data_IF_735910853661
#
_entry.id   IF_735910853661
#
_cell.length_a   1.000
_cell.length_b   1.000
_cell.length_c   1.000
_cell.angle_alpha   90.00
_cell.angle_beta   90.00
_cell.angle_gamma   90.00
#
_symmetry.space_group_name_H-M   'P 1'
#
loop_
_entity.id
_entity.type
_entity.pdbx_description
1 polymer ?
#
# COMPACT_ATOMS: atom_id res chain seq x y z
N UNK A 1 -29.92 25.16 -75.07
CA UNK A 1 -28.30 25.98 -73.92
C UNK A 1 -29.24 25.35 -72.47
N UNK A 2 -28.74 23.79 -72.41
CA UNK A 2 -28.97 23.16 -71.30
C UNK A 2 -27.49 23.08 -70.87
N UNK A 3 -27.39 23.98 -69.10
CA UNK A 3 -26.04 24.10 -68.51
C UNK A 3 -26.03 22.81 -67.31
N UNK A 4 -25.34 21.98 -67.78
CA UNK A 4 -24.60 21.09 -67.03
C UNK A 4 -24.19 21.13 -65.48
N UNK A 5 -24.67 21.39 -64.71
CA UNK A 5 -24.12 21.15 -63.51
C UNK A 5 -22.70 20.57 -63.13
N UNK A 6 -21.61 20.90 -62.54
CA UNK A 6 -20.32 20.03 -62.43
C UNK A 6 -20.80 19.03 -61.48
N UNK A 7 -20.41 17.75 -61.28
CA UNK A 7 -20.66 16.82 -60.85
C UNK A 7 -19.55 17.49 -59.45
N UNK A 8 -20.07 16.86 -58.35
CA UNK A 8 -18.79 16.97 -57.12
C UNK A 8 -17.85 15.89 -57.48
N UNK A 9 -16.67 16.75 -57.14
CA UNK A 9 -14.55 15.97 -57.23
C UNK A 9 -15.01 14.70 -55.90
N UNK A 10 -14.50 13.70 -56.72
CA UNK A 10 -14.64 12.54 -56.05
C UNK A 10 -13.77 12.63 -54.73
N UNK A 11 -12.53 13.65 -54.78
CA UNK A 11 -11.28 14.21 -54.27
C UNK A 11 -11.72 14.87 -52.80
N UNK A 12 -13.03 15.39 -52.60
CA UNK A 12 -13.75 15.80 -51.26
C UNK A 12 -14.34 14.64 -50.93
N UNK A 13 -15.14 13.99 -51.43
CA UNK A 13 -15.63 13.02 -50.42
C UNK A 13 -14.81 12.09 -49.93
N UNK A 14 -13.60 11.97 -50.09
CA UNK A 14 -12.43 10.71 -49.59
C UNK A 14 -12.07 11.42 -48.42
N UNK A 15 -12.04 12.80 -48.35
CA UNK A 15 -11.21 13.29 -47.17
C UNK A 15 -12.59 13.71 -46.52
N UNK A 16 -13.77 13.57 -46.31
CA UNK A 16 -14.83 14.00 -45.75
C UNK A 16 -15.27 12.22 -45.15
N UNK A 17 -14.80 11.06 -45.49
CA UNK A 17 -15.41 10.09 -45.15
C UNK A 17 -14.28 9.57 -44.10
N UNK A 18 -13.07 10.22 -44.17
CA UNK A 18 -11.61 10.13 -43.27
C UNK A 18 -11.99 11.32 -42.40
N UNK A 19 -12.42 11.94 -42.20
CA UNK A 19 -12.72 13.01 -41.55
C UNK A 19 -14.14 12.51 -40.56
N UNK A 20 -15.10 11.89 -40.95
CA UNK A 20 -16.42 11.15 -40.40
C UNK A 20 -15.97 9.93 -39.79
N UNK A 21 -14.73 9.00 -39.92
CA UNK A 21 -14.32 8.18 -39.24
C UNK A 21 -13.40 8.06 -38.31
N UNK A 22 -13.43 9.58 -37.96
CA UNK A 22 -12.92 9.46 -36.34
C UNK A 22 -14.14 10.36 -35.90
N UNK A 23 -14.69 10.44 -35.92
CA UNK A 23 -15.86 10.70 -34.55
C UNK A 23 -15.72 9.80 -33.81
N UNK A 24 -15.84 10.13 -32.60
CA UNK A 24 -15.68 9.03 -31.21
C UNK A 24 -17.30 9.33 -31.21
N UNK A 25 -17.81 7.90 -31.39
CA UNK A 25 -19.60 7.90 -30.92
C UNK A 25 -19.05 7.76 -29.33
N UNK A 26 -19.66 9.31 -28.65
CA UNK A 26 -19.76 8.97 -27.35
C UNK A 26 -20.39 8.05 -25.94
N UNK A 27 -21.62 7.55 -27.41
CA UNK A 27 -22.69 6.26 -26.76
C UNK A 27 -21.64 5.11 -26.34
N UNK A 28 -20.61 4.72 -26.89
CA UNK A 28 -19.75 3.08 -27.13
C UNK A 28 -18.88 3.72 -26.44
N UNK A 29 -18.56 4.78 -25.80
CA UNK A 29 -17.46 5.36 -25.22
C UNK A 29 -17.57 5.37 -23.59
N UNK A 30 -19.19 6.07 -23.22
CA UNK A 30 -19.81 5.61 -22.22
C UNK A 30 -20.28 4.37 -21.97
N UNK A 31 -20.18 3.29 -22.87
CA UNK A 31 -20.63 1.87 -22.40
C UNK A 31 -19.54 1.12 -21.82
N UNK A 32 -18.44 1.63 -22.66
CA UNK A 32 -17.03 0.76 -22.13
C UNK A 32 -16.76 0.96 -20.73
N UNK A 33 -16.30 2.90 -20.42
CA UNK A 33 -16.12 2.99 -19.41
C UNK A 33 -17.08 2.67 -17.62
N UNK A 34 -18.84 2.63 -18.57
CA UNK A 34 -19.79 2.13 -17.73
C UNK A 34 -19.48 0.47 -17.14
N UNK A 35 -18.66 -0.46 -18.36
CA UNK A 35 -18.55 -1.74 -18.18
C UNK A 35 -17.38 -2.04 -17.17
N UNK A 36 -16.32 -1.35 -17.57
CA UNK A 36 -14.86 -1.18 -16.96
C UNK A 36 -14.64 -0.90 -15.21
N UNK A 37 -15.72 0.86 -15.15
CA UNK A 37 -15.29 1.27 -14.17
C UNK A 37 -15.79 0.65 -12.14
N UNK A 38 -16.51 0.30 -12.80
CA UNK A 38 -17.06 -0.60 -11.32
C UNK A 38 -15.97 -1.65 -10.98
N UNK A 39 -15.21 -2.70 -11.95
CA UNK A 39 -14.36 -3.76 -12.03
C UNK A 39 -12.88 -2.83 -11.33
N UNK A 40 -12.44 -1.46 -11.67
CA UNK A 40 -11.36 -0.44 -11.74
C UNK A 40 -11.95 0.27 -10.14
N UNK A 41 -13.02 0.17 -9.78
CA UNK A 41 -13.69 0.92 -8.44
C UNK A 41 -13.57 -0.10 -7.22
N UNK A 42 -13.74 -0.97 -7.44
CA UNK A 42 -13.85 -2.28 -7.00
C UNK A 42 -12.33 -2.84 -6.78
N UNK A 43 -11.97 -3.02 -8.03
CA UNK A 43 -10.02 -3.46 -7.24
C UNK A 43 -9.54 -2.20 -6.63
N UNK A 44 -9.51 -0.91 -6.79
CA UNK A 44 -8.95 0.04 -6.15
C UNK A 44 -9.74 0.18 -4.33
N UNK A 45 -10.90 0.09 -4.41
CA UNK A 45 -11.33 0.00 -2.48
C UNK A 45 -10.51 -1.38 -2.23
N UNK A 46 -10.36 -2.40 -2.75
CA UNK A 46 -9.92 -3.91 -1.94
C UNK A 46 -8.01 -3.64 -2.42
N UNK A 47 -7.64 -3.31 -2.86
CA UNK A 47 -6.09 -3.28 -2.82
C UNK A 47 -6.19 -2.09 -1.60
N UNK A 48 -6.59 -0.92 -1.66
CA UNK A 48 -6.57 0.20 -0.60
C UNK A 48 -6.78 -0.37 0.90
N UNK A 49 -7.64 -1.30 0.76
CA UNK A 49 -7.95 -1.91 2.10
C UNK A 49 -6.66 -2.75 2.98
N UNK A 50 -6.64 -3.75 1.76
CA UNK A 50 -4.96 -4.48 1.89
C UNK A 50 -3.64 -3.76 2.05
N UNK A 51 -3.67 -2.74 1.26
CA UNK A 51 -2.06 -1.95 1.70
C UNK A 51 -3.07 -0.88 3.08
N UNK A 52 -3.77 -0.64 3.16
CA UNK A 52 -3.89 0.23 4.38
C UNK A 52 -3.71 -0.78 5.73
N UNK A 53 -4.14 -1.81 5.61
CA UNK A 53 -3.98 -3.14 6.63
C UNK A 53 -2.36 -2.90 7.07
N UNK A 54 -1.64 -3.17 5.95
CA UNK A 54 -0.41 -3.12 5.57
C UNK A 54 0.60 -2.46 6.35
N UNK A 55 0.24 -1.15 5.94
CA UNK A 55 0.51 0.02 6.64
C UNK A 55 0.48 0.27 7.97
N UNK A 56 -0.39 0.71 8.21
CA UNK A 56 -1.36 0.84 9.85
C UNK A 56 -0.43 -0.51 10.32
N UNK A 57 -0.14 -1.14 9.81
CA UNK A 57 0.09 -2.68 11.09
C UNK A 57 1.59 -2.32 11.53
N UNK A 58 2.58 -1.39 10.83
CA UNK A 58 3.32 -0.17 11.10
C UNK A 58 3.55 0.48 12.29
N UNK A 59 2.47 0.84 12.73
CA UNK A 59 1.95 1.74 13.74
C UNK A 59 1.33 1.21 14.51
N UNK A 60 1.18 0.01 14.73
CA UNK A 60 0.40 -1.24 15.67
C UNK A 60 0.31 -0.44 16.98
N UNK A 61 1.46 0.03 17.53
CA UNK A 61 1.78 0.26 18.72
C UNK A 61 0.49 1.28 19.32
N UNK A 62 0.57 2.75 18.15
CA UNK A 62 -0.29 3.56 18.15
C UNK A 62 -1.63 3.06 18.15
N UNK A 63 -1.81 2.21 17.27
CA UNK A 63 -3.23 2.17 16.73
C UNK A 63 -3.70 1.31 18.19
N UNK A 64 -3.39 0.29 18.61
CA UNK A 64 -3.66 -0.40 19.75
C UNK A 64 -3.36 -0.06 21.12
N UNK A 65 -2.46 1.17 21.24
CA UNK A 65 -2.45 1.86 22.56
C UNK A 65 -3.57 2.09 23.31
N UNK A 66 -3.80 1.89 24.50
CA UNK A 66 -5.55 2.12 25.16
C UNK A 66 -5.40 4.15 25.81
N UNK A 67 -4.23 3.76 25.99
CA UNK A 67 -3.77 5.50 26.43
C UNK A 67 -3.27 6.85 25.46
N UNK A 68 -4.32 6.36 24.37
CA UNK A 68 -3.60 7.78 23.10
C UNK A 68 -5.35 8.13 22.96
N UNK A 69 -5.29 9.49 23.07
CA UNK A 69 -6.64 9.76 21.91
C UNK A 69 -7.11 9.55 20.93
N UNK A 70 -8.67 9.04 20.83
CA UNK A 70 -8.55 8.44 19.74
C UNK A 70 -8.84 9.39 18.58
N UNK A 71 -8.85 10.60 18.71
CA UNK A 71 -8.53 11.53 17.64
C UNK A 71 -7.42 11.47 17.36
N UNK A 72 -6.39 10.63 17.58
CA UNK A 72 -4.44 10.96 17.04
C UNK A 72 -4.65 9.53 16.26
N UNK A 73 -6.19 8.45 17.12
CA UNK A 73 -5.57 7.58 15.87
C UNK A 73 -6.45 7.57 14.53
N UNK A 74 -7.47 8.46 14.87
CA UNK A 74 -8.15 8.54 13.28
C UNK A 74 -7.54 10.09 12.54
N UNK A 75 -6.51 10.53 13.02
CA UNK A 75 -5.52 11.23 12.43
C UNK A 75 -4.75 10.54 11.77
N UNK A 76 -3.82 9.58 12.41
CA UNK A 76 -3.28 8.70 11.73
C UNK A 76 -3.69 8.01 11.01
N UNK A 77 -4.71 7.28 10.99
CA UNK A 77 -5.48 6.69 9.54
C UNK A 77 -5.52 7.58 8.91
N UNK A 78 -6.24 8.75 8.23
CA UNK A 78 -6.35 9.23 7.46
C UNK A 78 -5.05 10.24 6.97
N UNK A 79 -4.40 9.57 7.64
CA UNK A 79 -2.75 10.50 6.97
C UNK A 79 -1.96 9.58 6.58
N UNK A 80 -2.42 7.98 6.65
CA UNK A 80 -2.37 7.05 5.55
C UNK A 80 -2.88 6.56 4.64
N UNK A 81 -3.29 7.57 4.02
CA UNK A 81 -4.85 6.82 2.87
C UNK A 81 -3.95 7.64 1.71
N UNK A 82 -3.24 9.01 1.92
CA UNK A 82 -2.82 9.83 0.27
C UNK A 82 -1.88 8.61 0.03
N UNK A 83 -0.78 7.78 0.56
CA UNK A 83 0.18 6.89 0.13
C UNK A 83 -0.04 5.54 -0.11
N UNK A 84 -1.50 5.03 0.64
CA UNK A 84 -2.41 4.68 -0.20
C UNK A 84 -2.79 4.26 -1.87
N UNK A 85 -3.58 5.53 -1.43
CA UNK A 85 -4.07 6.08 -2.62
C UNK A 85 -3.13 6.29 -3.94
N UNK A 86 -1.91 6.77 -3.56
CA UNK A 86 -1.07 7.38 -4.71
C UNK A 86 -0.67 5.10 -5.44
N UNK A 87 -0.52 4.75 -4.02
CA UNK A 87 0.19 3.41 -5.12
C UNK A 87 -0.52 2.47 -5.10
N UNK A 88 -2.03 2.19 -5.04
CA UNK A 88 -3.22 1.38 -5.55
C UNK A 88 -3.66 1.54 -6.61
N UNK A 89 -3.55 2.92 -6.86
CA UNK A 89 -4.31 3.66 -8.13
C UNK A 89 -4.09 2.96 -9.32
N UNK A 90 -2.97 3.11 -9.78
CA UNK A 90 -1.90 2.41 -11.03
C UNK A 90 -2.75 0.84 -10.81
N UNK A 91 -2.27 0.26 -9.72
CA UNK A 91 -2.65 -0.95 -9.83
C UNK A 91 -4.00 -1.70 -10.07
N UNK A 92 -5.01 -0.72 -9.74
CA UNK A 92 -6.52 -0.80 -9.62
C UNK A 92 -6.81 -0.76 -11.28
N UNK A 93 -6.52 0.46 -12.04
CA UNK A 93 -6.67 0.92 -13.37
C UNK A 93 -6.39 -0.62 -14.00
N UNK A 94 -4.90 -1.41 -14.23
CA UNK A 94 -4.82 -2.20 -14.82
C UNK A 94 -5.38 -3.60 -14.48
N UNK A 95 -5.73 -4.07 -12.87
CA UNK A 95 -6.62 -5.12 -12.75
C UNK A 95 -7.89 -4.67 -13.35
N UNK A 96 -8.48 -3.53 -13.14
CA UNK A 96 -9.72 -3.76 -13.02
C UNK A 96 -10.06 -3.53 -14.53
N UNK A 97 -9.24 -2.89 -15.50
CA UNK A 97 -9.37 -2.80 -17.06
C UNK A 97 -8.93 -3.91 -17.50
N UNK A 98 -8.41 -5.09 -17.28
CA UNK A 98 -8.00 -6.23 -17.39
C UNK A 98 -9.36 -7.21 -17.31
N UNK A 99 -10.20 -7.08 -15.90
CA UNK A 99 -11.10 -7.55 -15.74
C UNK A 99 -12.55 -7.43 -16.27
N UNK A 100 -13.00 -5.97 -16.82
CA UNK A 100 -13.56 -5.53 -17.28
C UNK A 100 -13.57 -5.93 -18.45
N UNK A 101 -12.90 -5.18 -19.32
CA UNK A 101 -12.69 -5.91 -20.48
C UNK A 101 -12.45 -7.53 -21.01
N UNK A 102 -12.10 -8.29 -20.25
CA UNK A 102 -11.93 -9.97 -20.23
C UNK A 102 -13.82 -10.44 -19.76
N UNK A 103 -14.33 -9.95 -18.92
CA UNK A 103 -15.57 -9.95 -18.85
C UNK A 103 -16.63 -9.22 -20.35
N UNK A 104 -16.03 -8.77 -20.71
CA UNK A 104 -16.75 -8.31 -22.44
C UNK A 104 -16.47 -9.12 -23.67
N UNK A 105 -15.23 -9.60 -23.11
CA UNK A 105 -14.94 -10.48 -24.30
C UNK A 105 -15.18 -11.70 -24.08
N UNK A 106 -15.76 -12.36 -22.92
CA UNK A 106 -15.97 -13.75 -22.68
C UNK A 106 -17.74 -13.41 -22.80
N UNK A 107 -18.42 -12.53 -22.92
CA UNK A 107 -19.77 -12.17 -23.05
C UNK A 107 -19.85 -11.88 -24.68
N UNK A 108 -18.91 -11.72 -25.23
CA UNK A 108 -18.79 -11.95 -26.82
C UNK A 108 -19.17 -10.18 -27.44
N UNK A 109 -19.27 -9.19 -26.22
CA UNK A 109 -19.45 -7.83 -26.71
C UNK A 109 -18.46 -7.38 -27.51
N UNK A 110 -16.84 -7.54 -27.35
CA UNK A 110 -15.77 -6.65 -27.70
C UNK A 110 -16.01 -7.49 -29.08
N UNK A 111 -16.65 -8.39 -29.82
CA UNK A 111 -16.47 -9.16 -30.78
C UNK A 111 -17.69 -8.05 -31.77
N UNK A 112 -18.34 -7.74 -31.10
CA UNK A 112 -19.62 -7.16 -31.58
C UNK A 112 -19.80 -5.79 -31.88
N UNK A 113 -18.92 -5.31 -31.19
CA UNK A 113 -18.41 -4.18 -31.32
C UNK A 113 -17.32 -3.84 -32.21
N UNK A 114 -16.43 -5.22 -32.75
CA UNK A 114 -15.55 -4.71 -34.04
C UNK A 114 -16.40 -5.57 -34.84
N UNK A 115 -17.73 -6.20 -35.22
CA UNK A 115 -18.18 -6.86 -36.24
C UNK A 115 -18.90 -5.64 -36.54
N UNK A 116 -18.95 -4.32 -36.16
CA UNK A 116 -19.83 -3.20 -36.31
C UNK A 116 -18.82 -2.57 -36.70
N UNK A 117 -17.14 -2.57 -36.78
CA UNK A 117 -16.30 -2.01 -37.82
C UNK A 117 -15.34 -1.02 -36.45
N UNK A 118 -16.05 -0.84 -35.39
CA UNK A 118 -15.07 0.12 -34.16
C UNK A 118 -13.62 -0.89 -34.27
N UNK A 119 -12.45 0.19 -34.45
CA UNK A 119 -11.68 -0.41 -34.48
C UNK A 119 -10.68 -0.61 -32.85
N UNK A 120 -9.65 -1.32 -32.61
CA UNK A 120 -8.91 -1.48 -32.02
C UNK A 120 -8.81 0.28 -30.70
N UNK A 121 -8.33 0.48 -31.61
CA UNK A 121 -7.79 2.26 -31.10
C UNK A 121 -9.11 3.22 -30.32
N UNK A 122 -10.19 3.00 -31.05
CA UNK A 122 -11.22 3.28 -30.39
C UNK A 122 -11.51 2.61 -28.92
N UNK A 123 -11.54 1.19 -29.10
CA UNK A 123 -12.07 1.12 -28.00
C UNK A 123 -11.04 1.28 -26.72
N UNK A 124 -9.47 1.29 -27.18
CA UNK A 124 -8.53 2.03 -25.95
C UNK A 124 -8.64 3.22 -25.96
N UNK A 125 -9.21 4.45 -26.62
CA UNK A 125 -9.01 5.25 -26.28
C UNK A 125 -9.66 5.76 -24.94
N UNK A 126 -11.39 5.44 -24.91
CA UNK A 126 -12.21 5.96 -23.61
C UNK A 126 -11.26 5.54 -22.30
N UNK A 127 -10.60 4.15 -22.25
CA UNK A 127 -9.60 4.04 -21.07
C UNK A 127 -8.24 4.62 -21.25
N UNK A 128 -7.46 4.98 -22.17
CA UNK A 128 -6.67 6.07 -22.50
C UNK A 128 -6.83 6.95 -21.71
N UNK A 129 -7.75 7.96 -22.02
CA UNK A 129 -8.68 9.05 -21.22
C UNK A 129 -8.84 8.91 -19.73
N UNK A 130 -9.66 7.53 -19.49
CA UNK A 130 -9.38 7.14 -17.95
C UNK A 130 -8.35 7.19 -17.56
N UNK A 131 -7.27 6.42 -17.75
CA UNK A 131 -6.01 6.10 -17.11
C UNK A 131 -5.36 7.83 -17.16
N UNK A 132 -5.27 8.67 -18.27
CA UNK A 132 -4.97 9.99 -18.27
C UNK A 132 -5.55 10.98 -16.87
N UNK A 133 -6.79 10.63 -16.51
CA UNK A 133 -7.55 12.02 -15.63
C UNK A 133 -7.04 11.04 -14.55
N UNK A 134 -6.68 9.44 -14.13
CA UNK A 134 -6.15 9.11 -13.11
C UNK A 134 -4.80 9.18 -12.96
N UNK A 135 -4.20 9.29 -13.50
CA UNK A 135 -2.42 9.85 -13.59
C UNK A 135 -2.58 11.87 -13.55
N UNK A 136 -3.50 12.00 -13.82
CA UNK A 136 -3.57 13.68 -13.08
C UNK A 136 -3.67 13.78 -11.70
N UNK A 137 -4.70 12.61 -11.05
CA UNK A 137 -5.45 12.52 -9.81
C UNK A 137 -4.16 12.14 -9.03
N UNK A 138 -2.86 11.17 -9.62
CA UNK A 138 -2.26 10.88 -8.96
C UNK A 138 -1.21 11.54 -9.13
N UNK A 139 -0.81 11.87 -9.90
CA UNK A 139 0.55 12.98 -9.86
C UNK A 139 0.11 14.28 -8.67
N UNK A 140 -1.32 15.06 -8.14
CA UNK A 140 -1.56 15.79 -7.71
C UNK A 140 -1.35 15.24 -5.74
N UNK A 141 -1.93 13.80 -5.88
CA UNK A 141 -1.71 12.82 -4.41
C UNK A 141 -0.46 12.51 -4.45
N UNK A 142 0.75 12.40 -5.30
CA UNK A 142 1.89 12.24 -4.98
C UNK A 142 2.86 13.37 -4.65
N UNK A 143 1.95 14.79 -5.58
CA UNK A 143 2.71 16.36 -5.77
C UNK A 143 2.48 16.43 -4.15
N UNK A 144 1.48 16.80 -3.40
CA UNK A 144 1.18 17.41 -2.18
C UNK A 144 0.85 16.67 -1.41
N UNK A 145 -0.23 15.41 -1.55
CA UNK A 145 -1.11 14.84 -0.28
C UNK A 145 0.09 14.02 0.09
N UNK A 146 1.26 12.97 -0.94
CA UNK A 146 2.32 12.02 -0.01
C UNK A 146 2.50 12.92 1.09
N UNK A 147 3.75 14.25 0.53
CA UNK A 147 4.77 14.52 1.27
C UNK A 147 3.74 15.33 2.50
N UNK A 148 2.59 15.79 2.94
CA UNK A 148 1.96 16.46 3.61
C UNK A 148 1.43 15.21 4.58
N UNK A 149 1.48 14.22 3.83
CA UNK A 149 1.33 12.61 5.10
C UNK A 149 1.95 12.02 5.33
N UNK A 150 2.82 12.43 4.97
CA UNK A 150 4.46 11.91 5.87
C UNK A 150 4.81 13.01 6.90
N UNK A 151 4.94 14.33 6.67
CA UNK A 151 4.75 15.10 7.79
C UNK A 151 3.68 15.07 9.23
N UNK A 152 2.59 14.74 8.52
CA UNK A 152 1.27 14.31 9.56
C UNK A 152 1.64 13.32 10.51
N UNK A 153 2.17 12.04 9.55
CA UNK A 153 2.67 10.75 10.07
C UNK A 153 3.65 11.02 11.44
N UNK A 154 4.76 11.62 10.83
CA UNK A 154 5.99 12.15 11.86
C UNK A 154 5.41 12.73 12.90
N UNK A 155 4.64 13.94 12.90
CA UNK A 155 3.77 14.93 14.09
C UNK A 155 2.78 13.81 15.09
N UNK A 156 2.45 13.25 14.26
CA UNK A 156 1.58 12.18 15.04
C UNK A 156 2.24 11.39 16.12
N UNK A 157 3.55 10.24 15.25
CA UNK A 157 4.10 9.60 15.98
C UNK A 157 5.35 10.69 16.96
N UNK A 158 5.49 11.75 17.16
CA UNK A 158 5.97 12.53 18.01
C UNK A 158 5.23 12.65 18.93
N UNK A 159 4.23 12.98 18.55
CA UNK A 159 3.25 13.59 19.67
C UNK A 159 2.53 12.49 20.55
N UNK A 160 2.23 11.25 20.02
CA UNK A 160 2.18 9.47 20.30
C UNK A 160 3.30 9.51 21.59
N UNK A 161 4.46 9.82 21.30
CA UNK A 161 5.57 9.25 21.51
C UNK A 161 5.88 10.14 23.21
N UNK A 162 5.11 11.81 22.69
CA UNK A 162 5.42 12.07 23.98
C UNK A 162 4.54 11.98 24.83
N UNK A 163 3.28 11.79 24.88
CA UNK A 163 2.43 11.10 25.58
C UNK A 163 2.45 9.82 26.22
N UNK A 164 3.04 8.92 25.03
CA UNK A 164 3.61 7.91 26.25
C UNK A 164 4.59 8.00 27.52
N UNK A 165 5.41 8.85 26.84
CA UNK A 165 6.49 9.55 28.15
C UNK A 165 5.87 10.27 29.03
N UNK A 166 4.53 11.16 28.99
CA UNK A 166 3.93 11.35 29.87
C UNK A 166 2.88 10.65 30.62
N UNK A 167 2.63 9.64 30.39
CA UNK A 167 2.14 8.54 31.22
C UNK A 167 2.71 6.89 30.69
N UNK A 168 3.62 6.74 31.27
CA UNK A 168 4.64 5.25 31.12
C UNK A 168 4.24 4.27 31.79
N UNK A 169 2.80 4.54 32.71
CA UNK A 169 2.54 3.45 33.36
C UNK A 169 0.87 3.43 32.54
N UNK A 170 0.80 1.64 32.55
CA UNK A 170 -0.40 1.57 31.60
C UNK A 170 -1.03 0.25 32.88
N UNK A 171 -2.34 0.60 32.87
CA UNK A 171 -3.00 0.24 34.43
C UNK A 171 -3.67 -1.07 33.78
N UNK A 172 -3.13 -2.37 34.87
CA UNK A 172 -4.08 -3.62 34.42
C UNK A 172 -2.07 -4.43 33.72
N UNK A 173 -0.91 -3.97 33.46
CA UNK A 173 0.10 -4.66 32.85
C UNK A 173 0.86 -4.37 33.83
N UNK A 174 2.43 -5.00 33.38
CA UNK A 174 3.28 -4.90 34.41
C UNK A 174 4.52 -3.59 32.92
N UNK A 175 4.34 -2.75 33.80
CA UNK A 175 5.54 -1.36 32.62
C UNK A 175 6.76 -1.54 33.23
N UNK A 176 7.91 -2.17 32.24
CA UNK A 176 9.19 -2.51 32.14
C UNK A 176 10.16 -1.27 31.55
N UNK A 177 9.24 -0.24 31.45
CA UNK A 177 9.61 0.88 30.26
C UNK A 177 10.86 2.14 31.19
N UNK A 178 10.55 1.76 32.42
CA UNK A 178 11.18 2.52 33.39
C UNK A 178 12.58 1.97 33.71
N UNK A 179 13.33 2.46 33.50
CA UNK A 179 15.02 1.98 33.76
C UNK A 179 15.58 2.06 35.32
N UNK A 180 15.20 0.57 35.72
CA UNK A 180 15.73 -0.40 36.66
C UNK A 180 14.15 -0.56 37.86
N UNK A 181 13.16 -0.25 37.01
CA UNK A 181 11.73 -0.42 37.36
C UNK A 181 10.61 -0.90 37.17
N UNK A 182 10.05 -2.09 37.30
CA UNK A 182 9.08 -3.13 37.18
C UNK A 182 7.88 -2.43 37.81
N UNK A 183 7.15 -1.32 37.28
CA UNK A 183 5.86 -1.24 37.39
C UNK A 183 4.44 -2.08 37.36
N UNK A 184 3.38 -2.13 38.06
CA UNK A 184 1.80 -2.48 38.11
C UNK A 184 0.98 -1.57 38.48
N UNK A 185 0.49 -1.51 37.91
CA UNK A 185 -0.86 -0.78 38.78
C UNK A 185 -1.80 -0.72 38.46
N UNK A 186 -2.78 -1.22 39.62
CA UNK A 186 -4.14 -2.26 39.19
C UNK A 186 -4.84 -1.10 38.50
N UNK A 187 -5.79 -0.21 38.90
CA UNK A 187 -5.99 0.90 38.21
C UNK A 187 -5.43 2.24 37.72
N UNK A 188 -5.95 2.90 36.94
CA UNK A 188 -5.38 4.74 37.05
C UNK A 188 -6.32 5.00 35.84
N UNK A 189 -6.62 6.28 35.74
CA UNK A 189 -6.93 6.93 35.32
C UNK A 189 -5.86 8.00 34.20
N UNK A 190 -5.84 7.46 32.91
CA UNK A 190 -4.97 7.98 32.24
C UNK A 190 -5.31 9.93 31.70
N UNK A 191 -6.30 9.96 31.85
CA UNK A 191 -6.91 11.36 31.69
C UNK A 191 -6.47 12.52 33.12
N UNK A 192 -6.19 12.22 34.33
CA UNK A 192 -5.73 12.51 35.07
C UNK A 192 -4.43 12.16 36.01
N UNK A 193 -3.92 11.01 35.25
CA UNK A 193 -2.32 10.71 35.82
C UNK A 193 -2.28 9.77 36.92
N UNK A 194 -3.36 9.61 37.54
CA UNK A 194 -3.65 9.18 38.81
C UNK A 194 -3.61 7.49 38.62
N UNK A 195 -3.05 6.64 39.62
CA UNK A 195 -3.34 5.16 39.80
C UNK A 195 -3.08 4.90 40.84
N UNK A 196 -4.01 3.78 41.40
CA UNK A 196 -4.18 3.28 42.60
C UNK A 196 -3.68 2.01 42.40
N UNK A 197 -3.35 1.40 43.70
CA UNK A 197 -3.05 -0.56 43.36
C UNK A 197 -1.52 -0.29 42.88
N UNK A 198 -1.06 0.58 43.07
CA UNK A 198 0.60 0.21 42.55
C UNK A 198 1.74 -0.66 43.43
N UNK A 199 2.16 -1.54 42.76
CA UNK A 199 2.74 -2.05 42.75
C UNK A 199 4.30 -2.08 42.22
N UNK A 200 5.66 -2.05 42.74
CA UNK A 200 6.91 -1.44 42.05
C UNK A 200 8.21 -2.82 42.34
N UNK A 201 8.44 -3.46 41.39
CA UNK A 201 9.90 -4.24 41.52
C UNK A 201 10.78 -3.23 41.67
N UNK A 202 12.08 -3.01 42.09
CA UNK A 202 13.34 -2.55 41.87
C UNK A 202 14.23 -3.23 42.38
N UNK A 203 15.31 -3.49 41.62
CA UNK A 203 16.80 -4.32 41.91
C UNK A 203 17.92 -3.46 41.27
N UNK A 204 18.68 -3.19 42.95
CA UNK A 204 19.65 -2.78 42.82
C UNK A 204 21.06 -3.27 42.11
N UNK A 205 21.12 -2.64 41.15
CA UNK A 205 22.59 -3.22 40.56
C UNK A 205 23.89 -3.45 40.70
N UNK A 206 24.28 -2.97 42.10
CA UNK A 206 25.11 -2.80 42.80
C UNK A 206 24.69 -3.92 43.72
N UNK A 207 24.01 -3.95 44.83
CA UNK A 207 23.97 -4.70 45.79
C UNK A 207 23.26 -6.12 45.11
N UNK A 208 22.34 -5.94 43.99
CA UNK A 208 21.10 -7.04 43.99
C UNK A 208 20.36 -7.23 44.63
N UNK A 209 19.96 -6.49 45.85
CA UNK A 209 18.91 -6.53 46.93
C UNK A 209 17.63 -6.10 46.18
N UNK A 210 16.58 -6.80 46.01
CA UNK A 210 15.33 -6.26 45.51
C UNK A 210 14.66 -5.93 46.61
N UNK A 211 13.70 -4.76 45.91
CA UNK A 211 12.99 -3.68 46.63
C UNK A 211 11.47 -3.53 45.86
N UNK A 212 10.69 -4.36 47.08
CA UNK A 212 9.34 -4.40 46.49
C UNK A 212 8.36 -3.43 47.11
N UNK A 213 7.99 -2.42 46.22
CA UNK A 213 7.06 -0.93 46.69
C UNK A 213 5.58 -1.24 46.47
N UNK A 214 4.74 -1.18 47.97
CA UNK A 214 3.13 -1.30 47.46
C UNK A 214 2.88 0.07 47.63
N UNK A 215 2.02 0.76 47.12
CA UNK A 215 1.21 1.90 47.48
C UNK A 215 -0.04 2.18 47.25
N UNK A 216 -1.05 2.57 47.50
CA UNK A 216 -2.50 2.91 47.56
C UNK A 216 -2.70 3.40 46.44
N UNK A 217 -1.99 4.51 46.26
CA UNK A 217 -1.76 5.57 45.09
C UNK A 217 -0.95 6.40 44.80
N UNK A 218 -0.86 6.53 43.35
CA UNK A 218 0.68 7.34 42.90
C UNK A 218 0.23 7.95 41.41
N UNK A 219 0.74 8.62 41.49
CA UNK A 219 0.75 10.02 40.28
C UNK A 219 2.54 10.53 40.07
N UNK A 220 2.72 10.48 38.71
CA UNK A 220 3.81 11.15 37.90
C UNK A 220 3.80 12.46 37.94
N UNK A 221 4.45 13.66 38.67
CA UNK A 221 4.51 14.80 38.50
C UNK A 221 5.69 15.12 37.82
N UNK A 222 5.65 15.26 36.51
CA UNK A 222 6.30 15.77 35.42
C UNK A 222 6.76 17.04 35.43
N UNK A 223 8.23 17.46 35.64
CA UNK A 223 8.67 18.88 35.51
C UNK A 223 9.32 18.90 34.15
N UNK A 224 10.19 19.98 33.73
CA UNK A 224 10.38 19.90 32.41
C UNK A 224 11.94 19.49 32.99
N UNK A 225 12.75 19.16 33.44
CA UNK A 225 13.93 18.58 33.92
C UNK A 225 13.88 17.08 34.86
N UNK A 226 12.68 16.90 35.54
CA UNK A 226 12.55 15.68 35.69
C UNK A 226 11.25 15.14 36.12
N UNK A 227 10.99 13.99 35.85
CA UNK A 227 9.98 13.58 36.65
C UNK A 227 10.07 12.61 37.91
N UNK A 228 9.11 13.02 38.70
CA UNK A 228 8.47 12.19 39.95
C UNK A 228 7.63 11.17 40.01
N UNK A 229 7.97 9.91 40.54
CA UNK A 229 6.84 9.34 40.71
C UNK A 229 6.25 9.69 42.44
N UNK A 230 5.46 10.30 42.51
CA UNK A 230 4.70 10.22 44.22
C UNK A 230 4.11 9.33 44.79
N UNK A 231 4.04 8.65 45.43
CA UNK A 231 3.78 7.33 45.99
C UNK A 231 3.04 7.28 47.30
N UNK A 232 1.72 7.54 47.39
CA UNK A 232 0.87 7.16 48.87
C UNK A 232 0.99 6.15 49.44
N UNK A 233 0.85 6.57 50.79
CA UNK A 233 0.86 5.43 51.91
C UNK A 233 2.11 4.13 51.38
N UNK A 234 2.74 4.51 50.61
CA UNK A 234 3.97 3.74 50.37
C UNK A 234 4.68 2.98 51.46
N UNK A 235 4.42 1.02 51.48
CA UNK A 235 5.46 0.14 51.91
C UNK A 235 6.41 -0.66 51.28
N UNK A 236 7.79 -0.64 51.93
CA UNK A 236 8.86 -1.47 51.01
C UNK A 236 8.66 -2.57 51.87
N UNK A 237 9.44 -3.49 50.73
CA UNK A 237 9.68 -4.62 51.51
C UNK A 237 11.34 -4.55 50.64
N UNK A 238 11.91 -4.94 51.29
CA UNK A 238 13.94 -4.83 50.75
C UNK A 238 13.89 -6.89 51.77
N UNK A 239 14.70 -6.87 50.37
CA UNK A 239 15.05 -8.37 50.47
C UNK A 239 17.03 -8.67 49.86
N UNK A 240 17.76 -8.26 51.09
CA UNK A 240 18.78 -7.91 50.62
C UNK A 240 19.94 -9.69 50.94
N UNK A 241 20.49 -9.89 50.68
CA UNK A 241 21.84 -10.89 51.10
C UNK A 241 22.69 -10.00 51.94
N UNK A 242 21.91 -10.27 53.54
CA UNK A 242 23.06 -10.30 54.32
C UNK A 242 24.37 -11.62 54.68
N UNK A 243 25.32 -10.95 55.24
CA UNK A 243 26.43 -11.73 55.87
C UNK A 243 26.28 -12.91 56.24
N UNK A 244 24.71 -13.46 57.14
CA UNK A 244 24.28 -14.57 58.13
C UNK A 244 23.12 -15.38 56.80
N UNK A 245 23.36 -15.10 56.06
CA UNK A 245 21.84 -14.74 55.33
C UNK A 245 20.81 -14.17 54.59
N UNK A 246 19.42 -14.28 54.02
CA UNK A 246 18.51 -13.53 53.65
C UNK A 246 18.01 -12.66 54.80
N UNK A 247 18.26 -11.54 54.88
CA UNK A 247 17.49 -10.60 55.62
C UNK A 247 16.51 -9.27 54.56
N UNK A 248 15.17 -10.07 55.50
CA UNK A 248 13.80 -9.15 54.78
C UNK A 248 13.75 -8.22 56.31
N UNK A 249 13.68 -7.01 55.28
CA UNK A 249 13.31 -5.66 56.25
C UNK A 249 11.69 -4.99 55.60
N UNK A 250 10.81 -4.96 56.25
CA UNK A 250 9.82 -3.92 56.01
C UNK A 250 9.79 -2.56 56.60
N UNK A 251 9.26 -1.88 55.61
CA UNK A 251 9.34 -0.67 56.26
C UNK A 251 8.22 0.24 55.70
N UNK A 252 7.97 0.87 56.54
CA UNK A 252 6.40 2.31 56.12
C UNK A 252 6.91 3.29 55.95
N UNK A 253 6.78 3.73 54.26
CA UNK A 253 7.63 4.84 53.78
C UNK A 253 6.49 6.25 53.97
N UNK A 254 5.33 5.71 54.10
CA UNK A 254 4.49 7.09 54.08
C UNK A 254 4.51 7.50 52.72
N UNK A 255 4.21 8.60 52.35
CA UNK A 255 4.28 9.41 50.76
C UNK A 255 5.83 9.75 50.87
N UNK A 256 5.95 9.49 49.54
CA UNK A 256 7.53 9.28 49.33
C UNK A 256 7.03 9.73 47.42
N UNK A 257 8.92 10.51 47.46
CA UNK A 257 9.04 10.65 45.73
C UNK A 257 10.07 10.19 45.46
N UNK A 258 9.70 9.56 44.40
CA UNK A 258 10.64 8.66 43.58
C UNK A 258 11.55 9.45 42.41
N UNK A 259 12.51 10.16 42.15
CA UNK A 259 13.17 10.96 41.11
C UNK A 259 13.18 10.01 39.81
N UNK A 260 12.36 9.77 39.22
CA UNK A 260 12.55 9.00 37.74
C UNK A 260 13.59 10.04 36.77
N UNK A 261 14.65 9.30 36.37
CA UNK A 261 15.84 10.13 35.51
C UNK A 261 15.07 10.00 33.95
N UNK A 262 14.21 10.55 33.36
CA UNK A 262 13.55 10.85 32.21
C UNK A 262 14.43 11.66 31.64
N UNK A 263 14.94 11.44 30.46
CA UNK A 263 15.75 12.26 29.59
C UNK A 263 14.49 13.19 28.79
N UNK A 264 13.43 13.75 29.55
CA UNK A 264 12.33 13.62 28.44
C UNK A 264 12.51 15.29 28.14
N UNK A 265 12.96 16.04 28.12
CA UNK A 265 13.42 17.52 27.54
C UNK A 265 14.15 17.49 26.67
N UNK A 266 15.94 17.01 26.86
CA UNK A 266 16.58 15.86 25.69
C UNK A 266 15.81 15.38 24.69
N UNK A 267 15.14 14.44 25.03
CA UNK A 267 14.29 13.66 23.84
C UNK A 267 13.12 14.24 23.10
N UNK A 268 12.41 15.07 23.72
CA UNK A 268 11.37 16.05 23.04
C UNK A 268 12.41 16.72 22.14
N UNK A 269 13.64 17.51 22.65
CA UNK A 269 14.25 17.95 21.62
C UNK A 269 15.16 18.01 20.71
N UNK A 270 15.13 16.40 21.14
CA UNK A 270 15.69 15.67 20.08
C UNK A 270 14.54 15.10 18.64
N UNK A 271 13.85 14.95 19.08
CA UNK A 271 12.52 14.39 18.22
C UNK A 271 12.09 15.71 17.76
N UNK A 272 12.21 16.79 18.01
CA UNK A 272 11.80 18.64 17.48
C UNK A 272 12.58 19.04 16.70
N UNK A 273 13.93 18.81 16.77
CA UNK A 273 15.20 18.83 16.02
C UNK A 273 15.85 18.01 15.38
N UNK A 274 15.02 16.77 15.09
CA UNK A 274 14.91 15.88 14.24
C UNK A 274 15.35 16.50 12.40
N UNK A 275 15.70 16.64 11.67
CA UNK A 275 15.81 17.05 10.56
C UNK A 275 14.58 15.80 9.42
N UNK A 276 14.26 16.65 8.91
CA UNK A 276 13.03 16.14 7.68
C UNK A 276 13.53 15.40 7.06
N UNK A 277 13.04 14.10 6.81
CA UNK A 277 12.79 13.56 6.41
C UNK A 277 12.84 13.50 4.63
N UNK A 278 13.20 12.95 4.11
CA UNK A 278 13.33 13.27 2.60
C UNK A 278 11.25 13.09 1.64
N UNK A 279 11.34 11.99 2.78
CA UNK A 279 9.81 11.59 1.99
C UNK A 279 8.77 12.80 2.64
N UNK A 280 9.31 13.69 3.92
CA UNK A 280 7.98 14.80 3.87
C UNK A 280 8.25 15.98 2.59
N UNK A 281 9.11 16.19 1.97
CA UNK A 281 9.74 17.15 1.64
C UNK A 281 8.75 16.62 0.09
N UNK A 282 8.53 18.52 -0.22
CA UNK A 282 7.73 18.61 -1.69
C UNK A 282 8.58 18.34 -2.73
N UNK A 283 8.13 17.78 -4.24
CA UNK A 283 9.02 17.55 -5.03
C UNK A 283 10.44 18.94 -5.48
N UNK A 284 10.30 20.11 -5.06
CA UNK A 284 10.71 21.56 -5.30
C UNK A 284 11.94 21.34 -4.20
N UNK A 285 11.49 20.70 -2.88
CA UNK A 285 12.40 20.45 -1.70
C UNK A 285 13.07 19.85 -1.90
N UNK A 286 12.52 18.51 -2.25
CA UNK A 286 13.63 17.50 -2.59
C UNK A 286 14.65 17.72 -3.99
N UNK A 287 14.35 18.45 -4.57
CA UNK A 287 15.33 18.97 -6.01
C UNK A 287 16.25 20.17 -5.08
N UNK A 288 16.12 20.92 -4.04
CA UNK A 288 16.96 21.83 -3.37
C UNK A 288 18.00 20.87 -2.22
N UNK A 289 17.28 20.08 -1.79
CA UNK A 289 18.05 18.73 -0.79
C UNK A 289 18.50 18.08 -1.65
N UNK A 290 18.21 17.11 -2.91
CA UNK A 290 18.93 16.96 -3.61
C UNK A 290 20.60 17.35 -4.46
N UNK A 291 20.92 18.97 -4.35
CA UNK A 291 21.51 19.82 -4.77
C UNK A 291 22.31 20.27 -3.60
N UNK A 292 21.99 19.92 -2.31
CA UNK A 292 22.64 20.41 -1.27
C UNK A 292 23.51 19.53 -0.21
N UNK A 293 23.26 17.72 -0.87
CA UNK A 293 23.88 17.31 -0.42
C UNK A 293 24.58 16.18 -1.84
N UNK A 294 25.89 15.77 -1.00
CA UNK A 294 25.85 14.62 -1.87
C UNK A 294 26.45 13.04 -1.88
N UNK A 295 26.55 11.89 -2.39
CA UNK A 295 26.60 10.77 -2.04
C UNK A 295 25.84 10.26 -1.81
N UNK A 296 24.59 9.50 -1.05
CA UNK A 296 24.31 8.68 -0.80
C UNK A 296 22.74 8.98 -0.42
N UNK A 297 22.84 10.26 0.51
CA UNK A 297 21.79 11.19 0.54
C UNK A 297 20.93 12.09 -0.91
N UNK A 298 21.95 12.35 -1.43
CA UNK A 298 21.56 13.15 -3.03
C UNK A 298 20.67 11.79 -4.12
N UNK A 299 21.48 11.20 -3.45
CA UNK A 299 20.93 9.49 -4.70
C UNK A 299 19.55 9.42 -4.56
N UNK A 300 18.96 9.33 -2.69
CA UNK A 300 17.71 9.18 -2.22
C UNK A 300 16.81 9.83 -2.29
N UNK A 301 17.38 11.51 -2.41
CA UNK A 301 16.22 12.26 -2.66
C UNK A 301 15.63 11.95 -4.49
N UNK A 302 17.09 12.12 -5.64
CA UNK A 302 16.49 12.13 -6.79
C UNK A 302 15.94 10.92 -6.90
N UNK A 303 15.81 9.69 -6.38
CA UNK A 303 15.46 8.42 -6.51
C UNK A 303 13.71 8.77 -5.82
N UNK A 304 13.48 9.65 -4.87
CA UNK A 304 12.11 9.57 -4.71
C UNK A 304 11.68 10.64 -5.30
N UNK A 305 12.08 11.94 -6.06
CA UNK A 305 11.30 12.35 -7.23
C UNK A 305 11.07 11.46 -8.33
N UNK A 306 11.72 10.87 -8.76
CA UNK A 306 11.50 9.83 -9.91
C UNK A 306 10.84 8.99 -9.52
N UNK A 307 10.43 8.44 -8.67
CA UNK A 307 9.26 7.24 -8.10
C UNK A 307 8.00 7.93 -7.84
N UNK A 308 8.14 9.35 -7.43
CA UNK A 308 6.60 10.01 -7.65
C UNK A 308 6.72 10.25 -8.62
N UNK A 309 6.76 10.60 -9.86
CA UNK A 309 6.75 10.90 -11.05
C UNK A 309 6.14 9.60 -11.71
N UNK A 310 7.22 8.45 -11.81
CA UNK A 310 6.94 7.34 -12.19
C UNK A 310 5.64 6.80 -11.91
N UNK A 311 5.02 6.73 -10.44
CA UNK A 311 4.16 6.21 -9.96
C UNK A 311 2.73 6.85 -10.36
N UNK A 312 2.77 8.43 -10.70
CA UNK A 312 1.99 9.34 -11.21
C UNK A 312 1.51 9.19 -12.62
N UNK A 313 2.45 8.53 -13.65
CA UNK A 313 2.48 8.35 -14.76
C UNK A 313 1.94 6.70 -15.12
N UNK A 314 1.95 5.97 -13.85
CA UNK A 314 1.65 4.72 -14.05
C UNK A 314 0.19 4.63 -14.34
N UNK A 315 -0.80 4.89 -13.58
CA UNK A 315 -1.92 4.92 -14.05
C UNK A 315 -2.81 4.91 -15.83
N UNK A 316 -1.55 5.61 -15.90
CA UNK A 316 -2.17 6.04 -18.08
C UNK A 316 -1.13 5.05 -18.56
N UNK A 317 -0.13 4.04 -18.30
CA UNK A 317 0.55 2.74 -18.60
C UNK A 317 -0.13 2.04 -18.47
N UNK A 318 -0.42 1.69 -17.45
CA UNK A 318 -1.64 0.35 -16.96
C UNK A 318 -3.00 0.22 -17.92
N UNK A 319 -3.46 1.59 -18.49
CA UNK A 319 -4.42 1.43 -19.14
C UNK A 319 -4.50 0.92 -20.34
N UNK A 320 -3.21 1.37 -20.91
CA UNK A 320 -2.64 1.11 -22.32
C UNK A 320 -2.37 -0.85 -21.99
N UNK A 321 -1.36 -0.65 -21.29
CA UNK A 321 -0.86 -2.32 -20.78
C UNK A 321 -2.68 -3.40 -20.93
N UNK A 322 -3.21 -2.95 -19.92
CA UNK A 322 -4.01 -3.40 -19.74
C UNK A 322 -5.41 -3.81 -20.78
N UNK A 323 -5.73 -3.11 -21.16
CA UNK A 323 -6.15 -2.84 -22.54
C UNK A 323 -5.38 -3.53 -23.93
N UNK A 324 -4.11 -3.33 -24.22
CA UNK A 324 -3.46 -4.20 -24.68
C UNK A 324 -3.21 -5.83 -24.96
N UNK A 325 -3.57 -6.07 -23.88
CA UNK A 325 -3.48 -7.74 -23.50
C UNK A 325 -4.38 -8.14 -23.82
N UNK A 326 -5.35 -7.92 -22.92
CA UNK A 326 -6.93 -7.98 -23.26
C UNK A 326 -7.45 -8.61 -25.03
N UNK A 327 -7.07 -7.33 -25.38
CA UNK A 327 -7.58 -7.15 -27.35
C UNK A 327 -6.51 -8.40 -27.77
N UNK A 328 -5.16 -8.76 -27.24
CA UNK A 328 -4.17 -9.30 -27.93
C UNK A 328 -4.43 -10.75 -27.49
N UNK A 329 -4.86 -10.89 -26.57
CA UNK A 329 -5.54 -12.77 -25.96
C UNK A 329 -6.65 -12.98 -26.13
N UNK A 330 -7.00 -13.01 -27.31
CA UNK A 330 -8.66 -12.64 -27.48
C UNK A 330 -9.36 -14.72 -27.59
N UNK A 331 -8.31 -16.07 -26.74
CA UNK A 331 -8.93 -17.25 -26.22
C UNK A 331 -8.81 -17.28 -24.85
N UNK A 332 -8.72 -16.61 -24.08
CA UNK A 332 -7.98 -16.70 -22.62
C UNK A 332 -9.81 -16.55 -21.84
N UNK A 333 -10.07 -17.45 -21.08
CA UNK A 333 -11.29 -16.67 -20.10
C UNK A 333 -10.92 -15.85 -19.52
N UNK A 334 -11.87 -15.99 -18.09
CA UNK A 334 -11.93 -14.64 -17.05
C UNK A 334 -10.48 -14.70 -16.15
N UNK A 335 -10.14 -16.23 -15.79
CA UNK A 335 -9.06 -16.55 -14.94
C UNK A 335 -7.47 -15.95 -16.13
N UNK A 336 -7.29 -16.45 -17.43
CA UNK A 336 -6.46 -15.88 -18.14
C UNK A 336 -6.11 -14.25 -18.36
N UNK A 337 -7.02 -13.51 -18.23
CA UNK A 337 -7.16 -11.97 -17.56
C UNK A 337 -6.41 -11.61 -16.21
N UNK A 338 -7.01 -12.33 -15.42
CA UNK A 338 -6.50 -12.01 -13.72
C UNK A 338 -4.86 -12.54 -13.53
N UNK A 339 -4.44 -13.50 -14.46
CA UNK A 339 -3.11 -14.07 -14.11
C UNK A 339 -2.40 -13.76 -14.76
N UNK A 340 -2.81 -12.91 -15.89
CA UNK A 340 -1.93 -11.99 -17.06
C UNK A 340 -1.92 -10.41 -15.98
N UNK A 341 -3.11 -9.64 -15.77
CA UNK A 341 -2.91 -8.62 -14.72
C UNK A 341 -1.61 -8.98 -13.71
N UNK A 342 -1.48 -9.88 -12.86
CA UNK A 342 -1.11 -10.05 -11.74
C UNK A 342 0.66 -10.57 -12.07
N UNK A 343 1.00 -10.58 -13.18
CA UNK A 343 2.30 -11.49 -13.90
C UNK A 343 2.89 -9.90 -14.40
N UNK A 344 1.80 -9.35 -14.80
CA UNK A 344 2.29 -7.65 -15.32
C UNK A 344 2.60 -6.71 -14.30
N UNK A 345 1.69 -6.48 -13.33
CA UNK A 345 1.87 -6.06 -12.32
C UNK A 345 2.95 -6.30 -11.79
N UNK A 346 3.06 -7.23 -11.40
CA UNK A 346 4.82 -7.69 -10.26
C UNK A 346 5.78 -7.62 -11.25
N UNK A 347 5.57 -8.08 -12.71
CA UNK A 347 6.74 -7.40 -13.46
C UNK A 347 7.46 -6.12 -13.67
N UNK A 348 6.31 -5.28 -13.42
CA UNK A 348 6.55 -4.13 -13.38
C UNK A 348 7.26 -3.35 -11.82
N UNK A 349 6.35 -3.69 -10.99
CA UNK A 349 7.11 -3.29 -9.77
C UNK A 349 8.47 -4.34 -8.95
N UNK A 350 8.36 -5.16 -9.60
CA UNK A 350 9.52 -5.67 -8.85
C UNK A 350 11.38 -5.49 -10.40
N UNK A 351 10.70 -5.05 -11.66
CA UNK A 351 11.78 -4.41 -11.96
C UNK A 351 11.94 -2.79 -11.90
N UNK A 352 11.11 -2.02 -11.31
CA UNK A 352 10.98 -0.43 -10.32
C UNK A 352 12.00 -0.89 -8.77
N UNK A 353 11.82 -1.87 -8.69
CA UNK A 353 12.09 -2.08 -7.17
C UNK A 353 13.42 -2.29 -7.37
N UNK A 354 13.99 -3.16 -8.44
CA UNK A 354 15.40 -3.70 -8.60
C UNK A 354 16.25 -2.51 -9.51
N UNK A 355 15.63 -1.54 -10.08
CA UNK A 355 16.04 -0.29 -10.77
C UNK A 355 16.26 1.03 -9.92
N UNK A 356 15.43 0.90 -9.03
CA UNK A 356 15.61 1.64 -7.49
C UNK A 356 16.77 1.22 -6.67
N UNK A 357 16.82 0.07 -6.65
CA UNK A 357 18.45 -0.90 -5.70
C UNK A 357 19.75 -0.19 -6.59
N UNK A 358 19.46 -0.36 -7.84
CA UNK A 358 21.09 -0.07 -8.77
C UNK A 358 21.19 1.32 -8.34
N UNK A 359 19.95 2.41 -8.48
CA UNK A 359 19.90 4.04 -8.36
C UNK A 359 20.82 4.28 -7.13
N UNK A 360 20.16 3.68 -6.26
CA UNK A 360 20.66 4.12 -4.95
C UNK A 360 22.26 3.12 -4.63
N UNK A 361 22.50 1.73 -5.54
CA UNK A 361 23.41 1.53 -4.87
C UNK A 361 25.17 2.48 -5.91
N UNK A 362 24.26 3.30 -6.71
CA UNK A 362 25.28 4.17 -7.29
C UNK A 362 25.89 3.37 -8.73
N UNK A 363 25.61 2.50 -9.22
CA UNK A 363 26.04 1.38 -10.33
C UNK A 363 25.34 2.20 -11.48
N UNK A 364 23.95 2.44 -11.33
CA UNK A 364 23.38 3.27 -12.72
C UNK A 364 23.12 4.87 -12.24
N UNK A 365 22.99 5.61 -13.21
CA UNK A 365 22.45 7.60 -12.76
C UNK A 365 20.64 6.71 -12.60
N UNK A 366 20.86 7.77 -11.51
CA UNK A 366 18.93 7.47 -11.18
C UNK A 366 17.73 7.92 -11.95
N UNK A 367 18.36 8.87 -13.34
CA UNK A 367 17.19 8.87 -14.48
C UNK A 367 17.40 7.86 -15.30
N UNK A 368 18.22 7.27 -15.41
CA UNK A 368 18.20 5.90 -16.20
C UNK A 368 17.65 4.85 -15.80
N UNK A 369 17.57 4.55 -14.13
CA UNK A 369 17.06 3.79 -13.63
C UNK A 369 15.26 3.47 -13.69
N UNK A 370 15.09 5.01 -13.26
CA UNK A 370 13.72 5.23 -13.20
C UNK A 370 13.56 5.08 -14.68
N UNK A 371 13.90 5.44 -15.85
CA UNK A 371 13.25 5.71 -16.80
C UNK A 371 12.98 3.83 -17.49
N UNK A 372 13.99 3.15 -16.70
CA UNK A 372 13.77 1.49 -17.39
C UNK A 372 12.49 0.82 -17.01
N UNK A 373 11.56 0.44 -15.74
CA UNK A 373 10.26 0.44 -15.96
C UNK A 373 9.46 0.66 -16.78
N UNK A 374 9.38 2.15 -17.20
CA UNK A 374 8.90 3.05 -18.20
C UNK A 374 8.94 2.50 -19.41
N UNK A 375 10.07 2.68 -20.06
CA UNK A 375 10.47 1.96 -21.34
C UNK A 375 10.01 0.82 -21.41
N UNK A 376 10.67 -0.03 -20.58
CA UNK A 376 9.90 -1.50 -20.55
C UNK A 376 8.63 -1.84 -20.94
N UNK A 377 7.66 -1.32 -20.43
CA UNK A 377 6.36 -0.89 -20.08
C UNK A 377 6.25 -0.55 -21.69
N UNK A 378 6.68 0.78 -22.28
CA UNK A 378 5.44 1.15 -23.67
C UNK A 378 6.93 0.24 -24.72
N UNK A 379 8.09 -0.05 -24.45
CA UNK A 379 8.13 -1.07 -25.37
C UNK A 379 7.22 -2.99 -25.29
N UNK A 380 6.64 -2.96 -24.00
CA UNK A 380 5.53 -4.28 -23.96
C UNK A 380 4.73 -3.50 -24.44
N UNK A 381 3.89 -2.35 -24.58
CA UNK A 381 2.65 -1.82 -25.49
C UNK A 381 3.05 -1.45 -26.83
N UNK A 382 3.90 -1.34 -27.41
CA UNK A 382 4.42 -1.31 -28.25
C UNK A 382 3.95 -2.56 -29.04
N UNK A 383 5.22 -3.76 -28.36
CA UNK A 383 4.66 -4.90 -28.98
C UNK A 383 3.34 -5.50 -29.13
N UNK A 384 2.30 -4.98 -28.22
CA UNK A 384 1.28 -5.62 -28.21
C UNK A 384 0.46 -4.87 -29.18
N UNK A 385 0.81 -3.77 -29.32
CA UNK A 385 0.04 -3.31 -30.69
C UNK A 385 0.29 -3.11 -31.97
N UNK A 386 2.03 -3.77 -31.94
CA UNK A 386 2.61 -3.43 -33.32
C UNK A 386 2.27 -4.95 -33.98
N UNK A 387 2.41 -5.74 -32.92
CA UNK A 387 2.05 -7.80 -33.39
C UNK A 387 0.04 -7.67 -33.49
N UNK A 388 -0.73 -6.55 -33.25
CA UNK A 388 -1.96 -6.76 -33.97
C UNK A 388 -2.01 -6.72 -35.60
N UNK A 389 -1.26 -5.85 -35.96
CA UNK A 389 -0.67 -5.06 -37.06
C UNK A 389 -0.37 -6.11 -37.94
N UNK A 390 0.38 -6.94 -37.50
CA UNK A 390 1.41 -7.91 -38.40
C UNK A 390 0.44 -9.52 -38.41
N UNK A 391 -0.31 -9.50 -37.87
CA UNK A 391 -1.26 -10.58 -37.85
C UNK A 391 -1.00 -11.73 -39.15
N UNK A 392 0.51 -11.86 -40.04
CA UNK A 392 0.47 -12.37 -40.62
C UNK A 392 1.52 -13.29 -40.26
N UNK A 393 2.25 -13.03 -39.16
CA UNK A 393 3.83 -13.92 -39.28
C UNK A 393 3.18 -13.89 -37.56
N UNK A 394 2.96 -15.46 -37.41
CA UNK A 394 2.52 -15.60 -35.81
C UNK A 394 3.99 -16.30 -34.91
N UNK A 395 3.95 -15.40 -33.95
CA UNK A 395 5.06 -16.15 -32.74
C UNK A 395 3.58 -16.63 -32.22
N UNK A 396 4.20 -18.09 -32.12
CA UNK A 396 2.61 -18.73 -31.59
C UNK A 396 3.61 -19.29 -30.03
N UNK A 397 2.95 -18.04 -29.48
CA UNK A 397 2.80 -18.47 -27.67
C UNK A 397 2.31 -19.74 -27.63
N UNK A 398 2.04 -20.11 -28.17
CA UNK A 398 1.55 -21.86 -27.97
C UNK A 398 2.57 -22.94 -27.29
N UNK A 399 3.83 -22.74 -27.19
CA UNK A 399 4.97 -22.76 -26.69
C UNK A 399 5.14 -22.29 -25.67
N UNK A 400 4.79 -21.40 -25.16
CA UNK A 400 4.62 -20.97 -23.23
C UNK A 400 2.99 -21.48 -23.07
N UNK A 401 2.20 -22.10 -23.26
CA UNK A 401 1.28 -22.80 -22.48
C UNK A 401 1.34 -24.61 -22.50
N UNK A 402 2.55 -24.85 -23.40
CA UNK A 402 3.46 -26.32 -22.91
C UNK A 402 4.45 -26.52 -22.16
N UNK A 403 4.96 -25.46 -21.21
CA UNK A 403 5.41 -24.79 -20.50
C UNK A 403 4.77 -24.43 -19.06
N UNK A 404 3.86 -24.63 -18.68
CA UNK A 404 2.82 -24.91 -18.15
C UNK A 404 2.05 -26.20 -17.69
N UNK A 405 2.44 -27.05 -16.53
CA UNK A 405 2.16 -28.26 -16.30
C UNK A 405 0.23 -28.39 -16.54
N UNK A 406 0.26 -29.27 -17.89
CA UNK A 406 -1.01 -29.40 -18.50
C UNK A 406 -2.56 -29.99 -17.59
N UNK A 407 -1.90 -30.19 -16.73
CA UNK A 407 -3.30 -30.72 -15.32
C UNK A 407 -3.44 -29.19 -14.66
N UNK A 408 -3.18 -28.18 -15.08
CA UNK A 408 -3.91 -26.75 -14.72
C UNK A 408 -4.83 -26.28 -15.04
N UNK A 409 -4.69 -26.49 -16.29
CA UNK A 409 -6.38 -25.75 -17.24
C UNK A 409 -6.92 -26.63 -18.05
N UNK A 410 -6.84 -28.13 -18.06
CA UNK A 410 -7.48 -29.00 -19.20
C UNK A 410 -8.88 -29.06 -18.24
N UNK A 411 -10.16 -28.28 -18.86
CA UNK A 411 -11.15 -29.02 -18.43
C UNK A 411 -11.45 -30.26 -18.98
N UNK A 412 -11.36 -31.24 -18.23
CA UNK A 412 -12.24 -32.62 -18.34
C UNK A 412 -13.25 -32.54 -18.60
N UNK A 413 -13.68 -32.92 -20.24
CA UNK A 413 -15.40 -32.67 -20.39
C UNK A 413 -16.08 -33.30 -19.36
N UNK A 414 -17.00 -32.64 -18.49
CA UNK A 414 -17.94 -33.77 -18.18
C UNK A 414 -18.63 -34.97 -18.45
N UNK A 415 -18.12 -35.66 -18.82
CA UNK A 415 -18.90 -37.20 -18.87
C UNK A 415 -19.71 -37.52 -18.27
N UNK A 416 -20.97 -37.95 -18.08
CA UNK A 416 -22.52 -37.71 -17.75
C UNK A 416 -22.85 -38.00 -15.92
N UNK A 417 -23.29 -36.78 -15.44
CA UNK A 417 -23.76 -37.10 -14.63
C UNK A 417 -24.63 -38.20 -13.80
N UNK A 418 -24.69 -38.77 -12.42
CA UNK A 418 -25.11 -39.84 -12.36
C UNK A 418 -26.04 -39.10 -11.41
N UNK A 419 -28.01 -39.36 -11.99
CA UNK A 419 -29.23 -38.99 -11.23
C UNK A 419 -28.85 -38.63 -9.87
N UNK A 420 -28.31 -38.86 -9.10
CA UNK A 420 -27.92 -38.71 -7.43
C UNK A 420 -27.44 -37.50 -7.19
N UNK A 421 -26.32 -36.90 -7.82
CA UNK A 421 -25.66 -35.32 -7.75
C UNK A 421 -26.28 -34.65 -7.79
N UNK A 422 -27.46 -34.21 -8.92
CA UNK A 422 -28.50 -33.15 -9.07
C UNK A 422 -29.52 -32.95 -8.36
N UNK A 423 -29.56 -33.80 -6.89
CA UNK A 423 -30.24 -33.06 -5.82
C UNK A 423 -29.82 -32.35 -4.91
N UNK A 424 -28.37 -32.18 -4.92
CA UNK A 424 -27.44 -31.38 -3.74
C UNK A 424 -27.28 -30.04 -4.63
N UNK A 425 -27.53 -29.18 -4.73
CA UNK A 425 -27.28 -27.82 -5.05
C UNK A 425 -26.59 -27.05 -5.19
N UNK A 426 -25.23 -27.33 -4.99
CA UNK A 426 -23.87 -27.26 -4.28
C UNK A 426 -22.61 -27.59 -5.19
N UNK A 427 -23.23 -28.24 -6.28
CA UNK A 427 -21.44 -28.36 -7.36
C UNK A 427 -21.05 -27.61 -7.87
N UNK A 428 -22.15 -26.54 -8.52
CA UNK A 428 -21.63 -25.11 -9.19
C UNK A 428 -20.54 -25.00 -8.25
N UNK A 429 -21.38 -24.45 -6.81
CA UNK A 429 -20.30 -23.55 -6.28
C UNK A 429 -19.12 -24.36 -5.48
N UNK A 430 -19.46 -25.52 -5.46
CA UNK A 430 -17.74 -26.52 -4.98
C UNK A 430 -16.94 -26.28 -6.21
N UNK A 431 -16.81 -26.46 -7.36
CA UNK A 431 -15.98 -26.03 -8.65
C UNK A 431 -15.67 -24.83 -8.61
N UNK A 432 -17.14 -23.92 -8.14
CA UNK A 432 -16.02 -22.40 -7.89
C UNK A 432 -15.43 -21.92 -6.78
N UNK A 433 -15.52 -22.70 -4.96
CA UNK A 433 -14.77 -22.90 -4.33
C UNK A 433 -13.24 -23.35 -4.44
N UNK A 434 -13.69 -24.70 -5.37
CA UNK A 434 -12.48 -25.48 -5.66
C UNK A 434 -11.36 -24.17 -6.60
N UNK A 435 -11.93 -23.80 -7.39
CA UNK A 435 -10.92 -22.65 -8.39
C UNK A 435 -10.64 -21.59 -7.43
N UNK A 436 -11.20 -21.02 -6.98
CA UNK A 436 -11.35 -19.45 -6.14
C UNK A 436 -10.09 -20.16 -5.08
N UNK A 437 -9.83 -21.31 -4.62
CA UNK A 437 -8.98 -21.70 -3.59
C UNK A 437 -7.71 -21.69 -3.80
N UNK A 438 -7.78 -23.22 -5.25
CA UNK A 438 -6.92 -22.77 -6.12
C UNK A 438 -5.96 -21.62 -5.92
N UNK A 439 -6.85 -20.86 -7.22
CA UNK A 439 -5.95 -18.97 -7.43
C UNK A 439 -5.46 -18.57 -5.70
N UNK A 440 -6.48 -18.33 -5.17
CA UNK A 440 -5.93 -18.12 -3.58
C UNK A 440 -4.94 -18.45 -3.21
N UNK A 441 -4.22 -20.21 -3.63
CA UNK A 441 -3.59 -20.46 -2.90
C UNK A 441 -1.87 -19.91 -4.16
N UNK A 442 -2.49 -20.36 -4.95
CA UNK A 442 -1.16 -19.69 -5.64
C UNK A 442 -0.79 -18.21 -5.78
N UNK A 443 -1.73 -17.15 -5.69
CA UNK A 443 -1.58 -15.95 -5.25
C UNK A 443 -0.99 -15.86 -3.79
N UNK A 444 -1.32 -16.96 -2.56
CA UNK A 444 -0.54 -16.89 -1.29
C UNK A 444 1.10 -17.51 -1.82
N UNK A 445 0.84 -18.24 -2.52
CA UNK A 445 2.36 -18.98 -2.29
C UNK A 445 3.28 -17.89 -3.42
N UNK A 446 2.67 -17.32 -4.42
CA UNK A 446 3.08 -16.10 -4.84
C UNK A 446 3.97 -15.42 -4.02
N UNK A 447 3.00 -14.50 -3.26
CA UNK A 447 3.16 -13.77 -2.01
C UNK A 447 4.13 -13.98 -1.11
N UNK A 448 3.88 -15.41 -0.46
CA UNK A 448 4.75 -16.02 -0.01
C UNK A 448 6.70 -15.45 -0.64
N UNK A 449 6.81 -16.01 -1.42
CA UNK A 449 7.88 -15.51 -2.45
C UNK A 449 8.26 -14.53 -2.60
N UNK A 450 7.40 -13.59 -2.35
CA UNK A 450 7.64 -11.89 -2.87
C UNK A 450 8.42 -11.10 -0.80
N UNK A 451 7.40 -11.76 -0.35
CA UNK A 451 8.39 -11.70 1.23
C UNK A 451 9.42 -11.97 1.81
N UNK A 452 9.68 -13.26 0.78
CA UNK A 452 11.43 -13.61 0.90
C UNK A 452 12.21 -13.86 0.60
N UNK A 453 12.27 -12.78 -0.64
CA UNK A 453 12.88 -12.10 -1.15
C UNK A 453 12.94 -10.40 -1.02
#
# INVERSE_FOLDING_TARGET
NEGGRPEPDEGDRTGEYLRKGMSFGPKIARYILGAIGPYILFSWLLLSVVLFIQQAGKFAEIFFSVNLPSGLVWQLAAALLPSVIAFTCPMAVLVGTIIGLSRMQGDSELVAIRAAGIGNLQIVAPIAVLGLALSIFALIVNIYGVPAAAGAVRNIAIRAAILKLESPIEPGTFNTELAGFTIYAGRGDTDTGEWRDLFIYAEDPKTKDVRLITSSGGRIDSTDEASELVLEQARAITLGKGTEGEKITAENLGDIRIAIRTRRSELIERLKSAELSPQELGIGELVDYASAKDGAERREAEVLVQRRLLLSFAPLIFAFLGAGMVLRFNRGGRGVGIFLALVTLLGFYLLSMVSEQFARAGTLPVISASLLPLLGSIGVIAWLFVSQRIAGSGLRFDRLGELLPKGLFERKGVQRSSILMDLTTGLRDFDIFTNLLKYFGLTLAFLSVLFFV
#
